data_IF_094074535221
#
_entry.id   IF_094074535221
#
_cell.length_a   1.000
_cell.length_b   1.000
_cell.length_c   1.000
_cell.angle_alpha   90.00
_cell.angle_beta   90.00
_cell.angle_gamma   90.00
#
_symmetry.space_group_name_H-M   'P 1'
#
loop_
_entity.id
_entity.type
_entity.pdbx_description
1 polymer ?
#
# COMPACT_ATOMS: atom_id res chain seq x y z
N UNK A 1 -4.57 -9.19 -17.64
CA UNK A 1 -2.94 -9.51 -17.70
C UNK A 1 -3.01 -9.65 -16.44
N UNK A 2 -3.18 -11.05 -15.93
CA UNK A 2 -2.95 -10.69 -13.90
C UNK A 2 -1.45 -11.29 -14.14
N UNK A 3 -0.77 -10.10 -13.70
CA UNK A 3 0.32 -10.11 -13.25
C UNK A 3 0.44 -10.21 -11.75
N UNK A 4 0.47 -11.98 -11.42
CA UNK A 4 0.31 -11.50 -9.84
C UNK A 4 1.98 -11.26 -9.15
N UNK A 5 2.08 -10.22 -8.63
CA UNK A 5 3.26 -9.49 -8.36
C UNK A 5 3.60 -10.08 -7.07
N UNK A 6 2.44 -10.56 -6.40
CA UNK A 6 2.64 -10.84 -4.97
C UNK A 6 3.46 -12.50 -5.04
N UNK A 7 4.27 -12.73 -4.12
CA UNK A 7 4.68 -14.27 -4.13
C UNK A 7 4.07 -14.99 -2.93
N UNK A 8 3.84 -13.79 -1.98
CA UNK A 8 2.78 -14.83 -1.01
C UNK A 8 1.68 -13.51 -0.42
N UNK A 9 0.96 -14.32 0.30
CA UNK A 9 0.12 -12.86 1.06
C UNK A 9 0.71 -12.58 1.77
N UNK A 10 0.32 -11.20 2.38
CA UNK A 10 0.92 -10.43 3.30
C UNK A 10 0.00 -10.70 4.76
N UNK A 11 0.80 -10.77 5.77
CA UNK A 11 0.31 -10.91 7.31
C UNK A 11 -0.48 -9.50 7.16
N UNK A 12 -1.56 -9.64 8.66
CA UNK A 12 -2.27 -7.98 9.46
C UNK A 12 -1.14 -6.77 9.21
N UNK A 13 -0.66 -7.74 10.05
CA UNK A 13 0.71 -6.22 10.49
C UNK A 13 1.61 -5.68 9.51
N UNK A 14 1.82 -6.32 8.27
CA UNK A 14 2.26 -6.60 7.24
C UNK A 14 1.49 -5.41 6.15
N UNK A 15 0.10 -5.72 5.88
CA UNK A 15 -0.54 -4.67 5.79
C UNK A 15 -0.65 -3.30 6.33
N UNK A 16 -0.63 -3.25 7.70
CA UNK A 16 -0.90 -2.40 8.62
C UNK A 16 -0.01 -1.46 7.95
N UNK A 17 1.46 -1.98 8.41
CA UNK A 17 2.89 -1.33 7.91
C UNK A 17 3.16 -0.93 6.47
N UNK A 18 2.45 -1.36 5.58
CA UNK A 18 2.20 -1.25 3.93
C UNK A 18 1.29 0.07 4.39
N UNK A 19 -0.21 0.27 4.71
CA UNK A 19 -0.79 1.77 5.00
C UNK A 19 -0.04 2.67 5.47
N UNK A 20 0.68 2.59 6.11
CA UNK A 20 1.62 3.72 6.78
C UNK A 20 2.65 4.27 6.02
N UNK A 21 3.04 3.33 5.04
CA UNK A 21 3.96 3.90 4.41
C UNK A 21 3.10 4.74 3.31
N UNK A 22 2.41 4.11 2.46
CA UNK A 22 1.63 4.73 2.00
C UNK A 22 1.20 6.41 2.14
N UNK A 23 0.88 6.33 3.30
CA UNK A 23 0.31 7.89 4.08
C UNK A 23 2.05 8.52 4.34
N UNK A 24 3.11 8.10 3.95
CA UNK A 24 4.40 8.34 4.11
C UNK A 24 5.00 8.83 5.44
N UNK A 25 4.86 7.94 6.19
CA UNK A 25 5.12 7.77 7.59
C UNK A 25 6.87 7.68 7.59
N UNK A 26 7.85 8.12 8.50
CA UNK A 26 8.98 6.97 8.72
C UNK A 26 9.17 5.97 9.00
N UNK A 27 9.80 5.31 9.53
CA UNK A 27 9.95 4.26 10.43
C UNK A 27 9.85 4.15 12.02
N UNK A 28 10.56 5.42 12.43
CA UNK A 28 10.53 6.07 13.67
C UNK A 28 8.65 6.65 14.02
N UNK A 29 8.28 6.98 13.20
CA UNK A 29 6.44 7.40 12.95
C UNK A 29 5.57 6.44 13.25
N UNK A 30 5.86 4.63 12.49
CA UNK A 30 5.66 3.63 12.22
C UNK A 30 5.58 2.99 13.93
N UNK A 31 6.71 3.01 13.99
CA UNK A 31 7.00 2.63 15.39
C UNK A 31 6.24 3.11 16.53
N UNK A 32 6.41 4.29 16.50
CA UNK A 32 5.84 4.53 18.04
C UNK A 32 4.12 4.22 17.39
N UNK A 33 3.72 4.40 16.43
CA UNK A 33 1.75 4.19 16.06
C UNK A 33 1.74 2.88 16.60
N UNK A 34 2.23 1.90 16.30
CA UNK A 34 2.27 0.73 16.01
C UNK A 34 2.74 -0.30 17.56
N UNK A 35 3.19 0.97 18.37
CA UNK A 35 4.02 0.09 19.99
C UNK A 35 4.92 -0.89 19.59
N UNK A 36 6.23 -1.07 18.59
CA UNK A 36 6.95 -1.58 17.69
C UNK A 36 8.42 -0.68 17.91
N UNK A 37 9.68 -0.97 17.64
CA UNK A 37 10.78 -1.22 17.47
C UNK A 37 10.60 -0.92 16.01
N UNK A 38 11.78 0.44 15.77
CA UNK A 38 12.13 0.84 14.59
C UNK A 38 12.92 -0.14 13.65
N UNK A 39 13.54 -1.05 14.14
CA UNK A 39 14.02 -2.20 13.95
C UNK A 39 13.08 -3.21 13.36
N UNK A 40 11.81 -3.37 13.87
CA UNK A 40 10.81 -4.35 13.54
C UNK A 40 10.12 -3.72 12.18
N UNK A 41 10.13 -2.39 12.23
CA UNK A 41 9.87 -1.93 11.06
C UNK A 41 10.28 -2.29 9.64
N UNK A 42 11.60 -1.82 9.81
CA UNK A 42 13.02 -2.00 8.76
C UNK A 42 12.63 -3.66 7.93
N UNK A 43 12.68 -4.22 9.34
CA UNK A 43 12.94 -5.98 8.60
C UNK A 43 11.39 -6.03 8.18
N UNK A 44 10.15 -5.28 8.79
CA UNK A 44 8.93 -6.00 7.74
C UNK A 44 8.66 -5.51 6.54
N UNK A 45 9.27 -4.29 6.25
CA UNK A 45 9.46 -3.48 4.96
C UNK A 45 10.32 -4.30 4.26
N UNK A 46 11.55 -4.83 4.73
CA UNK A 46 12.34 -6.04 3.98
C UNK A 46 11.77 -7.07 3.31
N UNK A 47 11.29 -7.55 4.38
CA UNK A 47 10.30 -9.00 3.86
C UNK A 47 9.31 -8.75 2.97
N UNK A 48 8.30 -7.38 2.99
CA UNK A 48 7.42 -7.07 1.98
C UNK A 48 7.70 -6.73 1.11
N UNK A 49 8.95 -6.11 0.68
CA UNK A 49 9.84 -5.68 -0.31
C UNK A 49 10.15 -7.36 -1.58
N UNK A 50 10.41 -8.28 -0.63
CA UNK A 50 10.57 -9.38 -1.34
C UNK A 50 9.50 -10.33 -1.52
N UNK A 51 8.28 -10.09 -1.02
CA UNK A 51 7.11 -10.89 -1.35
C UNK A 51 6.32 -9.74 -2.41
N UNK A 52 6.59 -8.66 -2.71
CA UNK A 52 6.30 -7.96 -4.01
C UNK A 52 7.57 -8.04 -5.19
N UNK A 53 8.64 -9.14 -5.35
CA UNK A 53 10.08 -9.25 -6.39
C UNK A 53 10.74 -8.10 -6.42
N UNK A 54 10.53 -6.75 -5.36
CA UNK A 54 11.09 -5.93 -5.22
C UNK A 54 12.77 -5.68 -5.13
N UNK A 55 13.67 -5.44 -5.61
CA UNK A 55 15.14 -5.45 -5.30
C UNK A 55 15.64 -4.09 -5.18
N UNK A 56 16.52 -4.02 -3.89
CA UNK A 56 17.00 -2.77 -4.04
C UNK A 56 18.41 -2.90 -4.93
N UNK A 57 18.48 -1.62 -5.42
CA UNK A 57 19.66 -1.42 -6.78
C UNK A 57 20.60 -0.53 -5.97
N UNK A 58 20.38 -0.05 -4.71
CA UNK A 58 21.15 1.69 -4.28
C UNK A 58 20.48 2.61 -4.63
N UNK A 59 20.42 2.46 -5.97
CA UNK A 59 19.89 4.00 -6.95
C UNK A 59 18.40 4.16 -6.38
N UNK A 60 17.33 3.38 -6.02
CA UNK A 60 15.75 3.29 -5.66
C UNK A 60 15.47 3.05 -4.41
N UNK A 61 14.95 4.20 -3.97
CA UNK A 61 14.29 4.26 -2.75
C UNK A 61 13.10 2.52 -2.34
N UNK A 62 13.62 1.78 -1.82
CA UNK A 62 12.79 0.33 -1.76
C UNK A 62 11.28 1.18 -1.30
N UNK A 63 11.18 1.90 -0.01
CA UNK A 63 10.16 2.33 0.30
C UNK A 63 8.61 3.17 -0.64
N UNK A 64 9.34 4.00 -1.37
CA UNK A 64 8.76 4.54 -2.05
C UNK A 64 8.07 3.47 -3.22
N UNK A 65 9.16 2.52 -3.39
CA UNK A 65 8.52 1.42 -4.98
C UNK A 65 7.47 0.80 -4.16
N UNK A 66 7.84 0.11 -3.04
CA UNK A 66 7.06 -0.69 -2.10
C UNK A 66 5.93 0.66 -2.44
N UNK A 67 5.77 1.29 -1.31
CA UNK A 67 4.13 2.03 -1.68
C UNK A 67 3.60 1.92 -3.07
N UNK A 68 4.14 2.25 -3.90
CA UNK A 68 4.01 2.60 -5.43
C UNK A 68 3.05 1.14 -5.57
N UNK A 69 4.01 0.19 -5.62
CA UNK A 69 3.29 -1.29 -5.76
C UNK A 69 1.89 -1.91 -5.44
N UNK A 70 2.40 -1.70 -3.50
CA UNK A 70 0.94 -1.70 -2.69
C UNK A 70 -0.24 -1.03 -3.19
N UNK A 71 0.02 0.01 -3.44
CA UNK A 71 -1.55 0.85 -3.79
C UNK A 71 -1.91 0.66 -5.30
N UNK A 72 -0.76 0.08 -6.33
CA UNK A 72 -1.35 -0.79 -7.13
C UNK A 72 -2.19 -1.78 -7.43
N UNK A 73 -1.48 -3.00 -6.10
CA UNK A 73 -2.00 -4.33 -6.00
C UNK A 73 -3.36 -4.07 -5.30
N UNK A 74 -3.37 -3.13 -4.29
CA UNK A 74 -4.78 -3.00 -2.88
C UNK A 74 -5.61 -2.04 -3.53
N UNK A 75 -5.26 -1.12 -4.22
CA UNK A 75 -5.82 -0.22 -4.50
C UNK A 75 -5.97 1.06 -3.12
N UNK A 76 -6.05 2.67 -4.09
CA UNK A 76 -5.53 3.76 -3.22
C UNK A 76 -6.43 4.41 -2.31
N UNK A 77 -6.68 3.40 -1.14
CA UNK A 77 -7.91 4.18 -0.15
C UNK A 77 -7.41 5.58 0.65
N UNK A 78 -5.62 6.02 -0.14
CA UNK A 78 -5.62 7.51 0.40
C UNK A 78 -7.09 8.76 -0.41
N UNK A 79 -7.27 8.16 -1.50
CA UNK A 79 -8.22 8.90 -1.79
C UNK A 79 -9.48 9.20 -1.20
N UNK A 80 -10.00 8.18 -0.45
CA UNK A 80 -10.99 8.08 0.66
C UNK A 80 -10.67 8.89 1.55
N UNK A 81 -9.62 8.67 2.11
CA UNK A 81 -8.86 9.08 3.31
C UNK A 81 -9.13 10.80 3.13
N UNK A 82 -8.80 11.38 2.00
CA UNK A 82 -8.64 13.13 1.84
C UNK A 82 -10.15 13.27 1.51
N UNK A 83 -11.57 12.74 1.41
CA UNK A 83 -13.04 12.81 0.86
C UNK A 83 -13.12 13.56 -0.17
N UNK A 84 -11.86 13.14 -0.83
CA UNK A 84 -12.11 13.89 -2.59
C UNK A 84 -13.07 12.73 -3.63
N UNK A 85 -13.80 13.45 -4.34
CA UNK A 85 -14.68 12.43 -5.04
C UNK A 85 -13.79 12.49 -5.91
N UNK A 86 -13.69 10.86 -6.26
CA UNK A 86 -12.48 10.33 -7.69
C UNK A 86 -13.15 10.89 -9.11
N UNK A 87 -12.32 11.31 -9.92
CA UNK A 87 -12.67 12.03 -11.07
C UNK A 87 -13.52 10.87 -12.17
N UNK A 88 -13.74 9.15 -11.39
CA UNK A 88 -14.19 8.27 -12.09
C UNK A 88 -15.14 8.02 -11.09
N UNK A 89 -16.12 8.51 -10.12
CA UNK A 89 -17.43 8.55 -9.48
C UNK A 89 -18.81 8.34 -10.25
N UNK A 90 -18.91 7.31 -10.32
CA UNK A 90 -20.22 6.89 -11.13
C UNK A 90 -21.42 6.13 -10.17
N UNK A 91 -22.83 7.08 -10.72
CA UNK A 91 -24.28 6.07 -9.99
C UNK A 91 -23.92 4.60 -10.22
N UNK A 92 -23.97 3.94 -9.34
CA UNK A 92 -24.15 2.45 -9.88
C UNK A 92 -26.04 2.34 -10.03
N UNK A 93 -25.72 1.00 -10.36
CA UNK A 93 -27.15 0.26 -10.59
C UNK A 93 -28.38 0.71 -9.62
N UNK A 94 -28.23 0.36 -8.11
CA UNK A 94 -28.50 0.82 -6.79
C UNK A 94 -28.47 2.00 -6.11
N UNK A 95 -28.02 3.27 -6.74
CA UNK A 95 -27.55 4.77 -6.50
C UNK A 95 -26.83 4.70 -5.30
N UNK A 96 -25.38 3.10 -5.62
CA UNK A 96 -24.02 3.55 -5.01
C UNK A 96 -22.96 4.07 -5.72
N UNK A 97 -22.18 5.12 -4.89
CA UNK A 97 -21.49 5.84 -5.55
C UNK A 97 -20.03 4.88 -5.40
N UNK A 98 -20.10 4.76 -7.00
CA UNK A 98 -18.65 3.66 -7.55
C UNK A 98 -17.58 4.22 -8.24
N UNK A 99 -16.51 3.93 -8.06
CA UNK A 99 -15.48 3.94 -9.13
C UNK A 99 -15.31 3.50 -9.78
N UNK A 100 -15.62 3.95 -11.05
CA UNK A 100 -15.69 3.36 -12.10
C UNK A 100 -14.67 2.91 -13.01
N UNK A 101 -13.63 2.84 -12.76
CA UNK A 101 -12.41 2.54 -13.01
C UNK A 101 -11.62 1.32 -12.36
N UNK A 102 -12.69 0.53 -11.43
CA UNK A 102 -12.10 -0.69 -10.97
C UNK A 102 -13.46 -1.04 -11.33
N UNK A 103 -14.38 -1.21 -11.98
CA UNK A 103 -15.34 -1.88 -12.87
C UNK A 103 -15.00 -2.13 -14.19
N UNK A 104 -13.64 -3.16 -14.46
CA UNK A 104 -13.40 -4.38 -15.46
C UNK A 104 -13.10 -5.34 -14.99
#
# INVERSE_FOLDING_TARGET
MDVNILLRELTPFEQLVCEHLCDGLTNSAIAKTTAHTEKVIENTVSRVAHAFSIKSNGQVNVRVLLALTYRSHFGDNAFDKLGATCRHLTAGPNGEQICARHSD
#
